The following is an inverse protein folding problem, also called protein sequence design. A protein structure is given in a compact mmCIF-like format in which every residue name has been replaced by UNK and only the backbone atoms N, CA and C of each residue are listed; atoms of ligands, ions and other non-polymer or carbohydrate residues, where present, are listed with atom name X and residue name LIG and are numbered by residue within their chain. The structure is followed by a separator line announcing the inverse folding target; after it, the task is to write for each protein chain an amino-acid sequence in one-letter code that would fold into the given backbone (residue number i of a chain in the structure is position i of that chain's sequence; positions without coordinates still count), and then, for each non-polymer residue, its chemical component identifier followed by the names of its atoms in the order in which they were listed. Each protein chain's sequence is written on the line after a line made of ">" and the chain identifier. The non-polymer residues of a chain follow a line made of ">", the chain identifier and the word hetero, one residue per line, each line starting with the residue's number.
data_IF_483088350629
#
_entry.id   IF_483088350629
#
_cell.length_a   1.000
_cell.length_b   1.000
_cell.length_c   1.000
_cell.angle_alpha   90.00
_cell.angle_beta   90.00
_cell.angle_gamma   90.00
#
_symmetry.space_group_name_H-M   'P 1'
#
loop_
_entity.id
_entity.type
_entity.pdbx_description
1 polymer ?
#
# COMPACT_ATOMS: atom_id res chain seq x y z
N UNK A 1 8.75 1.95 -7.12
CA UNK A 1 9.18 0.77 -5.70
C UNK A 1 8.51 -0.74 -6.29
N UNK A 2 9.29 -1.66 -6.41
CA UNK A 2 9.03 -2.73 -6.30
C UNK A 2 8.51 -3.75 -5.69
N UNK A 3 7.09 -3.99 -5.66
CA UNK A 3 6.07 -4.19 -4.41
C UNK A 3 6.12 -6.09 -4.98
N UNK A 4 7.10 -6.90 -5.85
CA UNK A 4 7.14 -8.35 -5.77
C UNK A 4 8.24 -8.56 -4.83
N UNK A 5 8.93 -7.83 -4.28
CA UNK A 5 10.08 -7.90 -3.78
C UNK A 5 9.68 -8.01 -1.61
N UNK A 6 8.26 -6.89 -1.56
CA UNK A 6 7.95 -6.94 -0.20
C UNK A 6 6.75 -8.38 0.18
N UNK A 7 7.61 -8.49 1.57
CA UNK A 7 7.42 -9.56 2.12
C UNK A 7 5.76 -9.25 2.71
N UNK A 8 4.74 -9.16 2.40
CA UNK A 8 3.10 -8.91 2.46
C UNK A 8 2.64 -10.34 3.21
N UNK A 9 2.09 -9.82 4.42
CA UNK A 9 0.95 -11.14 4.51
C UNK A 9 -0.08 -11.17 4.32
N UNK A 10 -0.42 -12.32 4.23
CA UNK A 10 -2.02 -12.72 3.45
C UNK A 10 -2.72 -13.01 4.60
N UNK A 11 -2.42 -12.16 5.82
CA UNK A 11 -3.35 -12.39 6.71
C UNK A 11 -4.59 -10.29 7.16
N UNK A 12 -5.03 -10.39 7.87
CA UNK A 12 -5.49 -9.21 8.23
C UNK A 12 -4.82 -8.86 9.03
N UNK A 13 -5.18 -7.04 8.98
CA UNK A 13 -4.43 -5.94 9.44
C UNK A 13 -4.17 -4.64 9.24
N UNK A 14 -3.58 -3.77 9.25
CA UNK A 14 -3.45 -2.16 9.08
C UNK A 14 -1.79 -2.19 8.13
N UNK A 15 -2.19 -1.36 7.14
CA UNK A 15 -1.02 -0.84 6.45
C UNK A 15 -0.96 0.42 6.41
N UNK A 16 0.19 1.00 6.54
CA UNK A 16 0.57 2.15 6.36
C UNK A 16 1.55 2.60 4.88
N UNK A 17 1.42 3.30 4.37
CA UNK A 17 2.20 3.68 3.47
C UNK A 17 2.97 5.10 3.57
N UNK A 18 3.94 5.17 2.91
CA UNK A 18 5.00 6.35 3.71
C UNK A 18 5.49 7.26 2.57
N UNK A 19 5.75 8.97 2.87
CA UNK A 19 7.27 8.98 2.06
C UNK A 19 7.53 10.02 3.42
N UNK A 20 8.80 10.14 2.66
CA UNK A 20 9.94 10.40 3.47
C UNK A 20 9.86 10.14 4.78
N UNK A 21 9.66 8.79 5.10
CA UNK A 21 9.25 8.49 6.20
C UNK A 21 8.12 9.19 7.28
N UNK A 22 7.43 9.85 6.81
CA UNK A 22 5.89 10.18 6.80
C UNK A 22 4.97 9.15 6.73
N UNK A 23 3.63 9.17 7.38
CA UNK A 23 2.76 8.08 6.89
C UNK A 23 1.81 9.55 6.21
N UNK A 24 1.48 8.85 5.05
CA UNK A 24 0.34 9.76 4.52
C UNK A 24 -0.71 8.74 4.10
N UNK A 25 -0.72 7.83 4.35
CA UNK A 25 -2.06 7.01 4.28
C UNK A 25 -2.27 5.30 5.28
N UNK A 26 -2.89 5.74 5.57
CA UNK A 26 -3.71 4.47 6.61
C UNK A 26 -4.87 3.32 5.93
N UNK A 27 -4.36 2.30 6.06
CA UNK A 27 -5.79 1.09 5.29
C UNK A 27 -5.79 -0.10 6.29
N UNK A 28 -6.58 -0.25 6.26
CA UNK A 28 -6.97 -2.22 7.05
C UNK A 28 -8.10 -2.78 5.52
N UNK A 29 -7.21 -3.76 5.89
CA UNK A 29 -7.62 -5.25 5.06
C UNK A 29 -7.95 -6.21 5.97
N UNK A 30 -8.59 -7.14 4.95
CA UNK A 30 -9.40 -8.86 5.84
C UNK A 30 -7.79 -9.87 4.74
N UNK A 31 -7.10 -8.85 4.12
CA UNK A 31 -5.97 -9.99 3.46
C UNK A 31 -5.04 -8.63 3.20
N UNK A 32 -4.20 -8.13 3.47
CA UNK A 32 -3.19 -7.23 3.38
C UNK A 32 -2.11 -7.56 1.89
N UNK A 33 -2.23 -8.23 1.40
CA UNK A 33 -1.29 -8.88 0.07
C UNK A 33 -2.07 -8.52 -0.80
N UNK A 34 -4.00 -9.05 -1.02
CA UNK A 34 -4.40 -8.63 -2.03
C UNK A 34 -4.85 -6.86 -2.20
N UNK A 35 -4.78 -6.70 -0.73
CA UNK A 35 -5.53 -5.51 -0.52
C UNK A 35 -4.02 -4.08 -1.53
N UNK A 36 -3.00 -4.45 -0.89
CA UNK A 36 -1.86 -3.94 -1.44
C UNK A 36 -1.53 -4.37 -2.78
N UNK A 37 -1.57 -5.22 -2.97
CA UNK A 37 -0.98 -5.75 -4.31
C UNK A 37 -2.22 -4.58 -5.42
N UNK A 38 -3.14 -4.43 -4.57
CA UNK A 38 -4.47 -3.97 -5.89
C UNK A 38 -4.01 -2.55 -6.31
N UNK A 39 -3.15 -1.79 -5.27
CA UNK A 39 -2.75 -0.42 -5.69
C UNK A 39 -1.56 -0.10 -7.28
N UNK A 40 -1.12 -1.22 -7.35
CA UNK A 40 0.42 -1.48 -8.44
C UNK A 40 -0.20 -2.21 -9.05
N UNK A 41 -1.13 -3.22 -9.60
CA UNK A 41 -1.25 -3.67 -10.83
C UNK A 41 -2.17 -3.08 -11.36
N UNK A 42 -2.61 -2.43 -11.66
CA UNK A 42 -3.92 -1.34 -12.15
C UNK A 42 -3.57 0.06 -12.47
N UNK A 43 -4.24 0.78 -13.16
CA UNK A 43 -4.43 2.54 -13.15
C UNK A 43 -5.50 2.30 -12.09
N UNK A 44 -5.75 3.66 -11.43
CA UNK A 44 -7.15 4.05 -10.88
C UNK A 44 -7.74 4.86 -11.21
N UNK A 45 -9.27 5.21 -11.57
CA UNK A 45 -10.31 5.92 -11.95
C UNK A 45 -9.91 7.33 -11.01
N UNK A 46 -9.33 6.86 -9.98
CA UNK A 46 -9.42 7.94 -9.00
C UNK A 46 -8.08 8.55 -9.11
N UNK A 47 -7.84 10.28 -9.53
CA UNK A 47 -6.59 10.92 -9.31
C UNK A 47 -6.14 10.90 -8.35
N UNK A 48 -6.23 10.49 -7.29
CA UNK A 48 -5.92 11.17 -5.69
C UNK A 48 -5.30 9.33 -5.29
N UNK A 49 -6.02 8.73 -5.78
CA UNK A 49 -5.31 7.32 -5.50
C UNK A 49 -4.11 7.26 -6.76
N UNK A 50 -4.19 7.58 -7.82
CA UNK A 50 -2.98 7.76 -8.46
C UNK A 50 -2.07 8.38 -7.81
N UNK A 51 -2.41 9.56 -7.61
CA UNK A 51 -1.24 10.08 -6.49
C UNK A 51 -0.75 9.88 -5.53
N UNK A 52 -1.63 9.65 -4.61
CA UNK A 52 -1.84 8.30 -3.50
C UNK A 52 -0.02 7.33 -3.90
N UNK A 53 -0.13 6.86 -4.97
CA UNK A 53 0.66 5.62 -5.37
C UNK A 53 1.89 6.08 -5.82
N UNK A 54 1.71 7.06 -6.61
CA UNK A 54 2.79 7.80 -7.26
C UNK A 54 3.76 8.45 -5.65
N UNK A 55 3.17 8.57 -4.96
CA UNK A 55 4.56 9.12 -3.48
C UNK A 55 4.61 8.55 -2.83
N UNK A 56 4.26 6.99 -2.71
CA UNK A 56 4.50 5.66 -2.06
C UNK A 56 5.74 5.51 -2.14
N UNK A 57 6.93 5.46 -0.70
CA UNK A 57 8.41 5.16 -0.94
C UNK A 57 8.45 3.91 -0.12
N UNK A 58 7.75 3.51 0.97
CA UNK A 58 7.68 2.71 1.92
C UNK A 58 6.45 2.27 2.32
N UNK A 59 6.07 1.07 2.70
CA UNK A 59 4.85 0.23 3.08
C UNK A 59 4.83 -0.50 4.54
N UNK A 60 4.71 -0.22 6.00
CA UNK A 60 4.69 -1.05 7.12
C UNK A 60 3.20 -1.64 7.20
N UNK A 61 3.58 -2.82 7.73
CA UNK A 61 2.64 -3.65 8.20
C UNK A 61 2.06 -4.04 9.69
N UNK A 62 1.08 -4.01 10.01
CA UNK A 62 0.78 -4.48 11.40
C UNK A 62 -0.38 -5.12 11.29
N UNK A 63 -0.39 -6.79 12.11
CA UNK A 63 -1.01 -7.85 11.63
C UNK A 63 -1.62 -8.26 13.27
#
# INVERSE_FOLDING_TARGET
>A
MDIGKLDIPESSGVYLMKKNNKVIYVGKAKNLKKRVSSYFNRVHESEKTNELVKNIEDIEFSY
#
